data_IF_683544622827
#
_entry.id   IF_683544622827
#
_cell.length_a   1.000
_cell.length_b   1.000
_cell.length_c   1.000
_cell.angle_alpha   90.00
_cell.angle_beta   90.00
_cell.angle_gamma   90.00
#
_symmetry.space_group_name_H-M   'P 1'
#
loop_
_entity.id
_entity.type
_entity.pdbx_description
1 polymer ?
#
# COMPACT_ATOMS: atom_id res chain seq x y z
N UNK A 1 -1.58 -66.47 25.76
CA UNK A 1 -1.73 -66.00 24.75
C UNK A 1 -3.22 -66.07 24.36
N UNK A 2 -3.96 -64.77 24.77
CA UNK A 2 -5.11 -64.79 24.31
C UNK A 2 -5.73 -64.38 22.51
N UNK A 3 -5.77 -65.02 21.75
CA UNK A 3 -6.07 -64.75 20.30
C UNK A 3 -6.91 -64.28 20.56
N UNK A 4 -7.35 -62.77 20.40
CA UNK A 4 -8.95 -62.00 19.71
C UNK A 4 -9.12 -62.13 18.41
N UNK A 5 -10.05 -63.45 18.78
CA UNK A 5 -10.89 -63.64 17.56
C UNK A 5 -11.32 -62.40 16.04
N UNK A 6 -10.68 -62.36 15.67
CA UNK A 6 -10.67 -61.18 14.44
C UNK A 6 -12.68 -61.38 13.93
N UNK A 7 -13.54 -59.94 14.90
CA UNK A 7 -15.12 -59.92 14.52
C UNK A 7 -15.41 -60.18 12.85
N UNK A 8 -15.60 -60.62 12.59
CA UNK A 8 -15.99 -60.85 10.71
C UNK A 8 -17.67 -60.86 10.47
N UNK A 9 -18.00 -60.56 9.55
CA UNK A 9 -18.84 -60.66 9.30
C UNK A 9 -19.53 -60.70 7.48
N UNK A 10 -20.50 -61.51 7.02
CA UNK A 10 -21.44 -61.86 5.85
C UNK A 10 -21.36 -60.82 4.87
N UNK A 11 -20.94 -60.38 3.94
CA UNK A 11 -21.37 -59.35 2.91
C UNK A 11 -23.00 -59.66 2.22
N UNK A 12 -23.85 -59.11 1.83
CA UNK A 12 -25.41 -58.83 1.81
C UNK A 12 -24.83 -59.17 -0.12
N UNK A 13 -24.23 -59.00 -0.32
CA UNK A 13 -23.58 -58.41 -1.86
C UNK A 13 -23.39 -59.75 -2.83
N UNK A 14 -21.80 -59.79 -2.39
CA UNK A 14 -21.02 -61.30 -3.01
C UNK A 14 -20.95 -62.15 -2.00
N UNK A 15 -21.94 -62.59 -0.43
CA UNK A 15 -22.06 -63.22 0.11
C UNK A 15 -20.87 -64.06 0.80
N UNK A 16 -19.35 -63.38 0.58
CA UNK A 16 -18.23 -63.81 1.27
C UNK A 16 -18.50 -63.51 2.86
N UNK A 17 -17.43 -63.90 3.93
CA UNK A 17 -17.15 -63.81 4.61
C UNK A 17 -15.96 -62.87 5.22
N UNK A 18 -15.56 -61.44 5.06
CA UNK A 18 -15.14 -60.66 5.65
C UNK A 18 -14.71 -60.17 7.24
N UNK A 19 -13.21 -59.71 7.26
CA UNK A 19 -13.14 -58.88 8.59
C UNK A 19 -14.33 -58.11 8.87
N UNK A 20 -14.91 -56.98 9.75
CA UNK A 20 -15.30 -56.13 9.81
C UNK A 20 -14.72 -54.97 9.49
N UNK A 21 -13.31 -54.43 9.33
CA UNK A 21 -12.60 -53.36 8.70
C UNK A 21 -12.85 -53.46 7.07
N UNK A 22 -13.52 -54.43 6.75
CA UNK A 22 -13.64 -54.36 5.28
C UNK A 22 -15.72 -53.92 5.03
N UNK A 23 -15.95 -53.34 5.95
CA UNK A 23 -17.23 -52.87 5.93
C UNK A 23 -16.93 -51.60 6.02
N UNK A 24 -18.15 -50.58 5.34
CA UNK A 24 -17.69 -48.80 6.00
C UNK A 24 -18.88 -48.95 7.37
N UNK A 25 -17.94 -47.85 7.65
CA UNK A 25 -19.07 -47.64 8.97
C UNK A 25 -20.66 -46.80 8.58
N UNK A 26 -21.50 -47.78 9.49
CA UNK A 26 -22.46 -47.37 8.94
C UNK A 26 -23.35 -47.17 10.50
N UNK A 27 -23.53 -45.57 11.37
CA UNK A 27 -23.97 -45.49 12.30
C UNK A 27 -25.81 -45.76 12.33
N UNK A 28 -26.30 -45.73 11.77
CA UNK A 28 -27.68 -46.58 11.84
C UNK A 28 -28.18 -48.24 11.72
N UNK A 29 -26.86 -48.56 11.83
CA UNK A 29 -26.65 -49.96 11.54
C UNK A 29 -26.75 -50.39 13.33
N UNK A 30 -27.37 -51.58 14.03
CA UNK A 30 -26.62 -51.66 15.55
C UNK A 30 -25.36 -52.10 15.45
N UNK A 31 -24.74 -52.59 14.68
CA UNK A 31 -23.46 -53.21 14.80
C UNK A 31 -22.15 -52.01 13.85
N UNK A 32 -22.67 -51.23 13.61
CA UNK A 32 -21.96 -49.34 12.93
C UNK A 32 -21.32 -50.28 11.66
N UNK A 33 -21.88 -50.93 11.35
CA UNK A 33 -20.97 -52.01 10.26
C UNK A 33 -22.30 -51.52 8.79
N UNK A 34 -21.81 -51.56 8.00
CA UNK A 34 -22.39 -51.80 6.40
C UNK A 34 -23.01 -53.18 6.11
N UNK A 35 -24.11 -53.71 5.62
CA UNK A 35 -24.37 -55.24 5.09
C UNK A 35 -23.56 -55.43 4.32
N UNK A 36 -22.57 -54.22 3.24
CA UNK A 36 -22.60 -55.07 2.25
C UNK A 36 -20.24 -54.56 2.41
N UNK A 37 -19.94 -55.16 1.43
CA UNK A 37 -18.21 -55.35 1.64
C UNK A 37 -17.68 -53.65 0.93
N UNK A 38 -16.62 -52.75 1.52
CA UNK A 38 -16.27 -51.91 1.00
C UNK A 38 -15.98 -51.86 -0.56
N UNK A 39 -16.01 -53.20 -1.18
CA UNK A 39 -15.62 -53.36 -2.62
C UNK A 39 -16.91 -53.67 -3.37
N UNK A 40 -17.80 -54.09 -2.78
CA UNK A 40 -19.46 -54.18 -3.54
C UNK A 40 -19.96 -52.61 -3.25
N UNK A 41 -19.44 -51.52 -2.06
CA UNK A 41 -20.18 -50.63 -2.22
C UNK A 41 -19.37 -50.07 -3.71
N UNK A 42 -18.15 -49.80 -3.55
CA UNK A 42 -17.43 -49.25 -4.57
C UNK A 42 -17.47 -49.50 -6.39
N UNK A 43 -18.51 -50.75 -6.38
CA UNK A 43 -18.90 -51.18 -7.49
C UNK A 43 -20.60 -50.68 -7.73
N UNK A 44 -21.45 -50.78 -6.93
CA UNK A 44 -22.59 -50.34 -7.01
C UNK A 44 -22.33 -48.80 -7.17
N UNK A 45 -21.92 -48.09 -6.56
CA UNK A 45 -21.58 -46.29 -6.01
C UNK A 45 -21.11 -45.93 -7.84
N UNK A 46 -19.93 -46.86 -8.50
CA UNK A 46 -19.75 -46.26 -9.91
C UNK A 46 -20.90 -46.62 -10.63
N UNK A 47 -21.38 -47.92 -10.73
CA UNK A 47 -22.87 -48.03 -11.42
C UNK A 47 -23.69 -46.58 -11.39
N UNK A 48 -23.67 -46.69 -10.35
CA UNK A 48 -24.71 -45.31 -9.59
C UNK A 48 -24.70 -44.36 -10.30
N UNK A 49 -23.28 -43.92 -10.08
CA UNK A 49 -22.45 -42.19 -10.80
C UNK A 49 -22.80 -42.17 -12.60
N UNK A 50 -22.14 -43.91 -12.72
CA UNK A 50 -22.67 -43.68 -14.54
C UNK A 50 -23.64 -43.35 -14.75
N UNK A 51 -24.92 -43.68 -14.45
CA UNK A 51 -26.04 -44.12 -14.65
C UNK A 51 -26.95 -42.73 -14.11
N UNK A 52 -25.84 -41.86 -13.22
CA UNK A 52 -26.68 -40.62 -12.80
C UNK A 52 -25.77 -39.06 -12.93
N UNK A 53 -24.89 -38.85 -14.07
CA UNK A 53 -23.88 -38.42 -14.00
C UNK A 53 -23.82 -37.07 -13.32
N UNK A 54 -25.22 -36.58 -14.06
CA UNK A 54 -25.14 -34.78 -13.20
C UNK A 54 -25.92 -34.72 -12.01
N UNK A 55 -26.14 -35.82 -11.27
CA UNK A 55 -27.11 -35.75 -9.82
C UNK A 55 -26.08 -34.66 -9.21
N UNK A 56 -25.05 -35.17 -9.31
CA UNK A 56 -24.50 -33.69 -8.25
C UNK A 56 -24.18 -32.45 -8.35
N UNK A 57 -24.82 -32.08 -9.65
CA UNK A 57 -25.12 -30.38 -10.42
C UNK A 57 -26.51 -30.55 -10.06
N UNK A 58 -27.53 -31.17 -10.53
CA UNK A 58 -28.42 -31.44 -9.95
C UNK A 58 -28.62 -30.71 -8.58
N UNK A 59 -28.16 -31.74 -7.82
CA UNK A 59 -28.84 -31.57 -6.00
C UNK A 59 -27.69 -29.79 -5.95
N UNK A 60 -26.74 -29.93 -6.29
CA UNK A 60 -26.51 -28.67 -6.30
C UNK A 60 -27.23 -27.34 -7.24
N UNK A 61 -27.40 -27.69 -7.98
CA UNK A 61 -28.86 -27.01 -8.52
C UNK A 61 -29.57 -26.40 -7.60
N UNK A 62 -30.18 -27.34 -6.93
CA UNK A 62 -31.53 -27.45 -6.12
C UNK A 62 -31.03 -27.00 -5.11
N UNK A 63 -29.65 -27.08 -4.23
CA UNK A 63 -29.90 -26.49 -2.80
C UNK A 63 -29.62 -24.76 -3.20
N UNK A 64 -28.79 -24.30 -4.38
CA UNK A 64 -28.99 -23.12 -4.76
C UNK A 64 -30.30 -22.74 -5.17
N UNK A 65 -31.09 -23.05 -5.75
CA UNK A 65 -32.54 -22.62 -5.90
C UNK A 65 -33.30 -22.41 -4.71
N UNK A 66 -33.12 -23.34 -3.99
CA UNK A 66 -33.78 -23.68 -2.82
C UNK A 66 -33.11 -22.28 -1.50
N UNK A 67 -31.93 -21.92 -1.92
CA UNK A 67 -31.37 -21.07 -0.64
C UNK A 67 -30.50 -20.24 -1.79
N UNK A 68 -30.77 -19.16 -2.60
CA UNK A 68 -30.14 -18.63 -3.10
C UNK A 68 -29.14 -17.70 -2.32
N UNK A 69 -29.25 -18.06 -1.35
CA UNK A 69 -27.96 -16.87 -0.37
C UNK A 69 -26.80 -18.68 0.10
N UNK A 70 -27.25 -19.53 -0.31
CA UNK A 70 -26.59 -20.46 0.52
C UNK A 70 -24.93 -20.41 0.48
N UNK A 71 -24.78 -19.69 -0.70
CA UNK A 71 -22.59 -19.25 -0.58
C UNK A 71 -22.43 -18.28 0.31
N UNK A 72 -23.78 -17.27 1.38
CA UNK A 72 -23.17 -16.33 1.53
C UNK A 72 -23.30 -17.15 3.30
N UNK A 73 -24.12 -17.75 3.47
CA UNK A 73 -24.43 -18.22 4.78
C UNK A 73 -23.28 -19.53 4.90
N UNK A 74 -22.99 -20.09 4.09
CA UNK A 74 -21.88 -21.07 3.96
C UNK A 74 -20.61 -20.40 4.13
N UNK A 75 -20.58 -19.29 3.56
CA UNK A 75 -18.84 -18.28 3.77
C UNK A 75 -18.86 -18.26 4.89
N UNK A 76 -19.94 -17.67 5.31
CA UNK A 76 -20.12 -16.92 6.64
C UNK A 76 -19.61 -17.54 7.87
N UNK A 77 -20.48 -19.07 7.93
CA UNK A 77 -20.61 -19.74 9.62
C UNK A 77 -19.15 -20.68 8.69
N UNK A 78 -18.24 -20.94 7.55
CA UNK A 78 -16.50 -21.66 7.18
C UNK A 78 -15.80 -20.05 6.87
N UNK A 79 -16.16 -19.53 7.05
CA UNK A 79 -14.66 -17.90 6.65
C UNK A 79 -13.63 -18.36 7.01
N UNK A 80 -13.45 -19.06 8.90
CA UNK A 80 -12.26 -19.01 8.91
C UNK A 80 -11.06 -20.01 8.26
N UNK A 81 -12.20 -21.33 8.51
CA UNK A 81 -11.81 -22.40 8.10
C UNK A 81 -11.25 -22.55 6.35
N UNK A 82 -11.91 -21.83 5.42
CA UNK A 82 -12.14 -21.64 4.29
C UNK A 82 -11.16 -21.02 3.92
N UNK A 83 -10.74 -19.87 4.57
CA UNK A 83 -9.50 -18.84 4.64
C UNK A 83 -8.20 -19.77 4.86
N UNK A 84 -8.18 -20.36 5.65
CA UNK A 84 -7.30 -21.08 6.66
C UNK A 84 -6.51 -22.12 5.36
N UNK A 85 -7.25 -22.86 4.52
CA UNK A 85 -7.31 -23.40 3.67
C UNK A 85 -6.70 -23.66 2.50
N UNK A 86 -7.41 -22.03 1.48
CA UNK A 86 -6.85 -21.29 0.80
C UNK A 86 -5.72 -20.99 1.16
N UNK A 87 -5.16 -20.22 2.74
CA UNK A 87 -3.54 -19.86 2.85
C UNK A 87 -2.46 -20.84 2.84
N UNK A 88 -3.44 -22.27 3.35
CA UNK A 88 -2.47 -23.57 3.17
C UNK A 88 -1.72 -23.45 2.15
N UNK A 89 -2.81 -23.62 1.39
CA UNK A 89 -2.62 -24.40 0.15
C UNK A 89 -1.81 -23.02 -0.96
N UNK A 90 -2.33 -21.88 -0.62
CA UNK A 90 -0.91 -21.09 -1.36
C UNK A 90 0.47 -21.37 -1.07
N UNK A 91 0.62 -21.39 0.62
CA UNK A 91 2.12 -21.50 1.19
C UNK A 91 2.51 -22.68 0.65
N UNK A 92 1.93 -23.94 0.08
CA UNK A 92 1.93 -25.32 0.14
C UNK A 92 2.34 -25.50 -1.98
N UNK A 93 1.75 -24.50 -2.79
CA UNK A 93 1.76 -24.37 -4.02
C UNK A 93 1.90 -22.97 -4.59
N UNK A 94 3.18 -22.52 -4.23
CA UNK A 94 3.52 -21.30 -4.97
C UNK A 94 3.91 -20.86 -6.14
N UNK A 95 4.14 -22.01 -6.89
CA UNK A 95 4.43 -22.03 -8.32
C UNK A 95 3.08 -22.08 -8.84
N UNK A 96 2.12 -23.31 -8.44
CA UNK A 96 0.96 -23.25 -9.38
C UNK A 96 -0.03 -21.93 -8.95
N UNK A 97 0.10 -21.71 -7.77
CA UNK A 97 -0.35 -19.81 -7.79
C UNK A 97 -0.23 -19.12 -8.94
N UNK A 98 1.13 -18.65 -9.28
CA UNK A 98 1.95 -18.03 -10.00
C UNK A 98 1.61 -18.34 -11.52
N UNK A 99 1.20 -19.81 -11.78
CA UNK A 99 0.95 -20.31 -13.01
C UNK A 99 -0.62 -19.98 -12.93
N UNK A 100 -1.43 -20.55 -12.83
CA UNK A 100 -2.61 -19.63 -12.08
C UNK A 100 -3.26 -18.18 -12.73
N UNK A 101 -1.66 -17.19 -11.73
CA UNK A 101 -2.02 -15.69 -12.03
C UNK A 101 -1.53 -15.89 -13.21
N UNK A 102 -0.68 -16.09 -14.11
CA UNK A 102 -0.15 -16.00 -15.38
C UNK A 102 -1.07 -16.28 -16.47
N UNK A 103 -1.87 -17.21 -16.39
CA UNK A 103 -3.12 -17.71 -16.94
C UNK A 103 -4.20 -17.04 -17.06
N UNK A 104 -4.53 -16.29 -15.83
CA UNK A 104 -5.58 -15.21 -15.40
C UNK A 104 -5.15 -14.00 -16.45
N UNK A 105 -3.83 -13.60 -16.13
CA UNK A 105 -3.27 -12.41 -17.12
C UNK A 105 -2.84 -12.63 -18.36
N UNK A 106 -2.86 -13.49 -19.02
CA UNK A 106 -3.09 -14.03 -20.12
C UNK A 106 -4.42 -14.17 -21.07
N UNK A 107 -5.04 -14.43 -20.00
CA UNK A 107 -6.74 -15.13 -20.67
C UNK A 107 -7.40 -13.55 -21.06
N UNK A 108 -6.66 -12.66 -19.64
CA UNK A 108 -7.82 -11.65 -19.44
C UNK A 108 -6.79 -10.35 -19.37
N UNK A 109 -6.37 -9.92 -20.72
CA UNK A 109 -5.84 -8.97 -20.96
C UNK A 109 -6.33 -7.68 -21.06
N UNK A 110 -5.98 -6.50 -20.60
CA UNK A 110 -6.69 -5.18 -19.90
C UNK A 110 -7.73 -5.29 -18.62
N UNK A 111 -7.58 -6.33 -18.13
CA UNK A 111 -8.45 -6.93 -16.89
C UNK A 111 -7.99 -5.40 -16.01
N UNK A 112 -7.17 -5.35 -15.77
CA UNK A 112 -6.80 -4.30 -14.96
C UNK A 112 -7.52 -2.67 -15.17
N UNK A 113 -6.91 -2.46 -16.66
CA UNK A 113 -7.60 -1.30 -16.64
C UNK A 113 -9.39 -0.72 -16.62
N UNK A 114 -10.07 -2.04 -17.29
CA UNK A 114 -11.78 -2.29 -16.96
C UNK A 114 -11.52 -2.00 -15.76
N UNK A 115 -10.74 -3.26 -14.54
CA UNK A 115 -11.53 -2.97 -13.23
C UNK A 115 -11.26 -2.01 -12.43
N UNK A 116 -10.49 -0.61 -12.61
CA UNK A 116 -10.05 0.75 -12.25
C UNK A 116 -11.04 1.58 -13.13
N UNK A 117 -11.74 1.60 -14.60
CA UNK A 117 -12.74 1.63 -15.00
C UNK A 117 -13.93 1.44 -13.91
N UNK A 118 -14.33 0.84 -13.72
CA UNK A 118 -15.58 -0.03 -13.06
C UNK A 118 -15.26 0.41 -11.81
N UNK A 119 -14.37 0.29 -11.15
CA UNK A 119 -13.67 0.84 -9.70
C UNK A 119 -12.93 1.89 -9.72
N UNK A 120 -13.84 3.04 -9.64
CA UNK A 120 -13.02 4.45 -9.72
C UNK A 120 -13.15 4.89 -8.03
N UNK A 121 -13.73 4.63 -7.27
CA UNK A 121 -14.08 5.60 -5.93
C UNK A 121 -12.79 4.13 -4.77
N UNK A 122 -12.41 3.01 -6.02
CA UNK A 122 -11.38 1.94 -4.82
C UNK A 122 -10.38 2.54 -5.51
N UNK A 123 -10.24 3.19 -6.46
CA UNK A 123 -9.00 3.67 -7.38
C UNK A 123 -8.58 4.65 -6.45
N UNK A 124 -9.40 5.59 -6.26
CA UNK A 124 -9.97 7.10 -5.38
C UNK A 124 -9.01 6.75 -3.71
N UNK A 125 -9.88 6.22 -3.44
CA UNK A 125 -9.27 5.84 -1.75
C UNK A 125 -8.08 4.76 -1.87
N UNK A 126 -7.75 3.84 -2.48
CA UNK A 126 -6.16 3.28 -2.98
C UNK A 126 -4.74 4.47 -2.84
N UNK A 127 -5.42 5.88 -3.94
CA UNK A 127 -4.68 6.65 -4.16
C UNK A 127 -4.68 7.71 -2.60
N UNK A 128 -5.70 7.56 -2.29
CA UNK A 128 -5.76 9.06 -0.87
C UNK A 128 -4.86 8.22 0.17
N UNK A 129 -4.96 6.65 0.78
CA UNK A 129 -4.08 6.30 1.49
C UNK A 129 -2.42 6.02 1.20
N UNK A 130 -2.56 6.03 -0.25
CA UNK A 130 -0.84 6.23 -0.67
C UNK A 130 -0.31 7.83 -0.28
N UNK A 131 -1.30 8.73 -0.96
CA UNK A 131 -0.92 9.63 -0.72
C UNK A 131 -0.39 10.38 1.01
N UNK A 132 -1.69 9.48 2.09
CA UNK A 132 -2.19 10.25 3.17
C UNK A 132 -0.22 9.19 3.59
N UNK A 133 -0.01 7.87 3.55
CA UNK A 133 1.34 7.26 3.91
C UNK A 133 2.16 8.55 3.89
N UNK A 134 2.67 8.88 2.44
CA UNK A 134 4.07 9.87 1.77
C UNK A 134 3.42 11.18 2.40
N UNK A 135 2.52 11.38 2.68
CA UNK A 135 2.62 12.93 3.88
C UNK A 135 2.95 13.49 4.96
N UNK A 136 2.95 12.12 5.60
CA UNK A 136 3.32 11.76 7.26
C UNK A 136 4.72 11.64 7.04
N UNK A 137 5.42 10.88 5.97
CA UNK A 137 7.07 10.46 5.79
C UNK A 137 7.70 12.13 6.01
N UNK A 138 8.83 11.67 7.15
CA UNK A 138 9.50 13.04 6.84
C UNK A 138 10.03 13.38 6.01
N UNK A 139 10.51 13.01 5.00
CA UNK A 139 10.79 13.12 3.53
C UNK A 139 10.03 14.39 3.00
N UNK A 140 8.58 13.83 2.89
CA UNK A 140 7.61 14.79 2.70
C UNK A 140 7.62 16.60 3.14
N UNK A 141 7.79 16.13 4.41
CA UNK A 141 7.36 16.91 5.25
C UNK A 141 8.62 18.16 5.06
N UNK A 142 9.77 17.66 4.76
CA UNK A 142 11.13 18.87 4.68
C UNK A 142 10.83 19.44 3.41
N UNK A 143 10.60 18.27 2.43
CA UNK A 143 10.76 18.60 0.97
C UNK A 143 9.19 19.92 0.91
N UNK A 144 8.11 19.40 1.41
CA UNK A 144 6.99 20.04 0.97
C UNK A 144 7.24 21.68 1.56
N UNK A 145 7.94 21.85 3.06
CA UNK A 145 8.52 22.63 3.64
C UNK A 145 9.46 23.67 3.00
N UNK A 146 10.20 23.39 2.43
CA UNK A 146 11.40 24.18 1.56
C UNK A 146 10.84 24.06 -0.08
N UNK A 147 10.02 23.39 -0.36
CA UNK A 147 9.03 23.98 -1.65
C UNK A 147 7.86 24.60 -1.55
N UNK A 148 7.33 25.09 -0.42
CA UNK A 148 6.42 25.89 -0.18
C UNK A 148 7.10 27.38 -0.20
N UNK A 149 8.12 26.99 1.05
CA UNK A 149 9.08 28.19 1.39
C UNK A 149 9.19 29.26 0.18
N UNK A 150 10.22 28.12 -0.57
CA UNK A 150 10.67 29.17 -2.28
C UNK A 150 9.32 29.52 -2.86
N UNK A 151 8.73 29.02 -3.07
CA UNK A 151 7.45 29.60 -3.84
C UNK A 151 7.00 30.61 -3.38
N UNK A 152 6.21 30.54 -2.16
CA UNK A 152 6.39 31.95 -1.62
C UNK A 152 7.13 32.84 -1.85
N UNK A 153 9.07 32.83 -1.62
CA UNK A 153 9.79 33.79 -1.70
C UNK A 153 10.17 34.07 -3.43
N UNK A 154 9.74 33.59 -4.39
CA UNK A 154 10.02 33.67 -5.59
C UNK A 154 8.32 34.13 -6.22
N UNK A 155 7.30 33.86 -5.93
CA UNK A 155 6.27 34.18 -6.41
C UNK A 155 6.03 33.59 -7.68
N UNK A 156 5.60 34.55 -9.08
CA UNK A 156 5.84 33.91 -10.52
C UNK A 156 7.35 33.09 -10.71
N UNK A 157 8.17 33.59 -10.21
CA UNK A 157 9.69 33.29 -11.31
C UNK A 157 10.55 31.77 -11.15
N UNK A 158 9.33 31.23 -9.95
CA UNK A 158 9.70 29.57 -9.73
C UNK A 158 9.03 28.78 -11.10
N UNK A 159 8.35 29.19 -11.87
CA UNK A 159 8.13 29.03 -13.06
C UNK A 159 7.58 27.31 -13.39
N UNK A 160 6.85 26.63 -11.80
CA UNK A 160 6.43 25.24 -11.96
C UNK A 160 7.81 24.55 -12.11
N UNK A 161 9.57 25.31 -11.96
CA UNK A 161 10.53 24.03 -12.00
C UNK A 161 10.37 23.45 -10.33
N UNK A 162 10.98 22.67 -10.38
CA UNK A 162 11.40 21.87 -8.59
C UNK A 162 12.54 22.57 -8.01
N UNK A 163 11.61 22.47 -6.71
CA UNK A 163 13.10 23.33 -6.07
C UNK A 163 14.42 22.47 -5.64
N UNK A 164 14.21 21.15 -5.58
CA UNK A 164 15.63 20.97 -5.69
C UNK A 164 16.79 21.75 -6.94
N UNK A 165 16.41 21.78 -8.48
CA UNK A 165 16.73 22.13 -9.60
C UNK A 165 17.27 23.71 -9.06
N UNK A 166 16.78 24.48 -8.14
CA UNK A 166 17.32 25.95 -7.93
C UNK A 166 17.94 25.67 -6.75
N UNK A 167 18.21 25.37 -6.13
CA UNK A 167 19.08 25.50 -4.86
C UNK A 167 20.03 24.01 -4.80
N UNK A 168 20.83 23.34 -5.95
CA UNK A 168 21.21 22.47 -6.43
C UNK A 168 22.02 21.63 -5.15
N UNK A 169 20.54 21.11 -4.74
CA UNK A 169 21.24 19.81 -3.58
C UNK A 169 19.04 19.15 -3.17
N UNK A 170 19.26 17.78 -3.02
CA UNK A 170 18.37 16.78 -2.95
C UNK A 170 17.77 16.66 -1.92
N UNK A 171 16.53 16.47 -1.40
CA UNK A 171 15.84 16.03 -0.48
C UNK A 171 17.04 15.15 0.78
N UNK A 172 17.54 14.06 0.47
CA UNK A 172 18.08 13.76 0.93
C UNK A 172 19.38 14.31 1.50
N UNK A 173 19.86 15.03 0.78
CA UNK A 173 21.27 15.59 1.27
C UNK A 173 20.82 16.93 2.21
N UNK A 174 19.68 17.34 2.28
CA UNK A 174 19.06 18.27 3.00
C UNK A 174 19.14 17.53 4.19
N UNK A 175 18.05 16.48 4.40
CA UNK A 175 17.77 15.45 5.39
C UNK A 175 18.92 15.26 6.45
N UNK A 176 20.31 14.97 5.60
CA UNK A 176 21.27 14.19 6.22
C UNK A 176 22.18 15.64 6.66
N UNK A 177 21.65 16.82 6.05
CA UNK A 177 22.84 17.85 6.67
C UNK A 177 21.74 18.50 8.17
N UNK A 178 20.50 18.27 8.16
CA UNK A 178 20.08 18.93 9.26
C UNK A 178 20.17 17.34 10.13
N UNK A 179 20.08 16.53 10.36
CA UNK A 179 20.68 15.49 10.99
C UNK A 179 21.48 15.57 11.57
N UNK A 180 22.88 16.14 11.22
CA UNK A 180 23.99 16.52 11.40
C UNK A 180 24.05 17.52 12.36
N UNK A 181 22.89 18.54 12.13
CA UNK A 181 22.89 19.86 13.24
C UNK A 181 21.92 19.27 14.63
N UNK A 182 21.44 18.36 14.33
CA UNK A 182 20.72 17.74 15.33
C UNK A 182 20.89 17.98 16.79
N UNK A 183 20.11 19.11 17.41
CA UNK A 183 20.49 18.94 19.27
C UNK A 183 19.73 17.74 19.73
N UNK A 184 20.40 18.06 21.22
CA UNK A 184 19.97 16.87 21.93
C UNK A 184 18.54 16.88 21.91
N UNK A 185 17.62 15.77 22.04
CA UNK A 185 16.12 16.04 21.93
C UNK A 185 15.58 15.66 20.30
N UNK A 186 16.46 16.51 19.64
CA UNK A 186 15.85 16.17 18.31
C UNK A 186 15.37 15.37 17.47
N UNK A 187 14.29 15.05 16.67
CA UNK A 187 14.29 13.80 16.19
C UNK A 187 13.09 14.08 14.74
N UNK A 188 13.03 13.27 14.10
CA UNK A 188 11.76 13.57 12.97
C UNK A 188 10.64 13.47 13.61
N UNK A 189 10.52 12.51 14.64
CA UNK A 189 8.76 12.54 15.45
C UNK A 189 8.33 13.68 15.96
N UNK A 190 9.70 14.83 16.33
CA UNK A 190 8.94 15.90 17.02
C UNK A 190 9.26 17.42 15.87
N UNK A 191 9.70 16.61 14.50
CA UNK A 191 9.23 17.74 13.25
C UNK A 191 8.29 18.43 13.20
N UNK A 192 7.84 19.98 13.47
CA UNK A 192 6.65 20.69 13.69
C UNK A 192 6.44 21.33 14.69
N UNK A 193 5.30 22.19 14.58
CA UNK A 193 4.48 22.82 16.11
C UNK A 193 5.30 23.10 17.06
N UNK A 194 5.33 21.67 17.56
CA UNK A 194 5.53 20.96 18.68
C UNK A 194 6.98 20.95 19.18
N UNK A 195 7.38 20.53 17.65
CA UNK A 195 9.31 20.70 18.73
C UNK A 195 9.87 21.92 17.54
N UNK A 196 10.29 21.33 16.48
CA UNK A 196 11.64 22.07 16.12
C UNK A 196 10.96 21.91 14.72
N UNK A 197 11.85 23.35 13.95
CA UNK A 197 11.52 24.09 12.74
C UNK A 197 12.80 24.25 12.31
N UNK A 198 12.90 24.35 10.63
CA UNK A 198 14.10 24.78 9.58
C UNK A 198 14.29 26.21 9.62
N UNK A 199 14.90 26.50 10.56
CA UNK A 199 15.52 27.91 10.78
C UNK A 199 16.56 28.17 9.79
N UNK A 200 16.41 29.39 8.94
CA UNK A 200 17.34 30.32 8.46
C UNK A 200 18.22 31.20 9.45
N UNK A 201 19.58 30.72 9.56
CA UNK A 201 20.45 31.58 10.67
C UNK A 201 20.49 32.68 10.36
N UNK A 202 20.61 32.89 8.67
CA UNK A 202 20.44 34.82 8.39
C UNK A 202 19.28 34.72 8.11
N UNK A 203 18.40 35.77 8.53
CA UNK A 203 17.07 35.44 8.08
C UNK A 203 16.98 36.11 6.69
N UNK A 204 15.53 35.40 6.25
CA UNK A 204 15.29 34.96 4.86
C UNK A 204 15.15 36.74 4.33
N UNK A 205 14.66 37.65 4.88
CA UNK A 205 14.11 38.90 4.90
C UNK A 205 14.88 39.99 5.14
N UNK A 206 16.28 39.62 5.53
CA UNK A 206 17.54 40.73 4.99
C UNK A 206 18.10 40.03 3.69
N UNK A 207 17.90 39.12 3.07
CA UNK A 207 18.39 39.37 1.65
C UNK A 207 17.79 39.97 0.22
N UNK A 208 18.56 40.32 -0.44
CA UNK A 208 17.72 41.04 -1.47
C UNK A 208 17.74 39.68 -2.70
N UNK A 209 16.82 39.30 -3.46
CA UNK A 209 16.35 38.46 -4.26
C UNK A 209 15.33 38.76 -5.15
N UNK A 210 14.85 38.88 -6.37
CA UNK A 210 13.71 38.69 -7.27
C UNK A 210 13.89 37.16 -7.90
N UNK A 211 14.75 36.69 -8.24
CA UNK A 211 15.02 35.84 -9.33
C UNK A 211 15.96 34.33 -8.50
N UNK A 212 15.37 33.04 -8.89
CA UNK A 212 16.46 31.94 -8.39
C UNK A 212 18.39 31.65 -8.63
N UNK A 213 17.77 32.79 -9.71
CA UNK A 213 19.32 33.36 -10.37
C UNK A 213 21.05 34.27 -9.45
N UNK A 214 19.35 34.52 -8.85
CA UNK A 214 20.47 36.07 -7.74
C UNK A 214 21.13 34.96 -6.38
N UNK A 215 22.34 35.87 -6.32
CA UNK A 215 23.04 35.17 -5.08
C UNK A 215 23.04 34.93 -3.98
N UNK A 216 21.99 36.03 -3.57
CA UNK A 216 20.95 36.25 -2.19
C UNK A 216 20.18 35.14 -2.15
N UNK A 217 19.53 34.77 -3.10
CA UNK A 217 18.41 33.79 -3.10
C UNK A 217 19.35 32.44 -3.32
N UNK A 218 20.43 32.04 -3.75
CA UNK A 218 21.45 31.14 -3.39
C UNK A 218 21.90 31.13 -2.28
N UNK A 219 22.12 32.16 -1.68
CA UNK A 219 22.86 32.12 -0.24
C UNK A 219 21.74 31.61 1.15
N UNK A 220 20.82 32.34 0.29
CA UNK A 220 19.66 31.86 1.60
C UNK A 220 18.90 31.05 1.71
N UNK A 221 19.27 30.21 0.66
CA UNK A 221 18.27 28.68 0.37
C UNK A 221 19.87 27.60 0.81
N UNK A 222 20.86 27.88 0.91
CA UNK A 222 21.83 26.78 0.98
C UNK A 222 21.68 26.33 2.37
N UNK A 223 22.63 25.03 2.27
CA UNK A 223 22.19 24.44 3.42
C UNK A 223 22.98 24.82 4.50
N UNK A 224 24.22 25.73 4.00
CA UNK A 224 24.88 26.18 5.21
C UNK A 224 24.57 27.05 5.83
N UNK A 225 22.83 27.76 5.09
CA UNK A 225 22.34 28.69 6.20
C UNK A 225 20.74 28.04 6.62
N UNK A 226 20.62 26.91 6.69
CA UNK A 226 19.72 25.94 7.37
C UNK A 226 20.60 25.13 8.37
N UNK A 227 19.43 25.22 9.29
CA UNK A 227 19.39 24.65 10.72
C UNK A 227 18.71 23.91 11.75
N UNK A 228 18.19 23.08 11.92
CA UNK A 228 17.39 22.66 12.78
C UNK A 228 17.40 23.68 14.53
N UNK A 229 16.01 24.12 14.81
CA UNK A 229 16.08 25.43 15.56
C UNK A 229 14.55 24.55 16.19
N UNK A 230 14.64 24.47 17.69
CA UNK A 230 13.45 24.47 18.27
C UNK A 230 12.19 25.67 17.96
N UNK A 231 10.95 25.19 17.89
CA UNK A 231 10.38 26.00 17.86
C UNK A 231 9.92 27.39 18.01
N UNK A 232 9.76 27.22 19.62
CA UNK A 232 9.64 28.02 20.63
C UNK A 232 11.37 29.07 20.48
N UNK A 233 12.38 28.33 19.98
CA UNK A 233 13.63 29.41 19.93
C UNK A 233 13.37 30.56 18.59
N UNK A 234 13.04 29.44 17.62
CA UNK A 234 13.10 29.96 15.99
C UNK A 234 12.16 31.36 16.38
N UNK A 235 10.77 31.28 16.96
CA UNK A 235 9.79 31.93 17.22
C UNK A 235 10.64 33.20 17.58
N UNK A 236 11.26 33.04 19.02
CA UNK A 236 11.45 34.07 19.72
C UNK A 236 12.68 34.74 19.38
N UNK A 237 13.60 33.88 18.00
CA UNK A 237 14.83 34.65 17.10
C UNK A 237 14.00 35.84 16.54
N UNK A 238 12.83 35.51 15.76
CA UNK A 238 12.12 36.17 14.87
C UNK A 238 13.68 36.23 13.51
N UNK A 239 13.64 37.89 13.13
CA UNK A 239 14.22 38.35 12.12
C UNK A 239 15.76 38.81 12.71
N UNK A 240 16.24 38.35 13.86
CA UNK A 240 17.38 38.95 14.34
C UNK A 240 18.78 38.66 13.51
N UNK A 241 19.72 39.39 14.04
CA UNK A 241 20.93 39.11 13.08
C UNK A 241 22.27 38.78 14.41
N UNK A 242 22.43 37.70 14.24
CA UNK A 242 23.71 37.18 15.26
C UNK A 242 25.05 38.23 15.24
N UNK A 243 24.81 38.84 13.71
CA UNK A 243 26.55 39.25 13.14
C UNK A 243 25.77 40.02 12.09
N UNK A 244 27.01 40.96 12.12
CA UNK A 244 26.32 42.32 10.73
C UNK A 244 26.19 41.17 9.42
N UNK A 245 25.48 41.75 8.66
CA UNK A 245 25.29 41.03 7.42
C UNK A 245 25.27 42.27 5.79
N UNK A 246 25.60 41.81 5.12
CA UNK A 246 25.61 42.55 3.74
C UNK A 246 25.17 41.61 2.73
N UNK A 247 23.67 42.65 2.39
CA UNK A 247 23.14 41.81 1.27
C UNK A 247 23.69 41.85 -0.18
N UNK A 248 23.27 40.94 -1.16
CA UNK A 248 23.89 41.77 -2.79
C UNK A 248 23.13 42.74 -2.54
N UNK A 249 23.78 44.20 -3.25
CA UNK A 249 23.12 45.46 -3.66
C UNK A 249 21.71 44.72 -4.80
N UNK A 250 20.85 46.16 -4.09
CA UNK A 250 19.58 45.98 -5.63
C UNK A 250 19.62 46.52 -6.61
N UNK A 251 20.57 46.64 -7.45
CA UNK A 251 20.42 47.10 -8.97
C UNK A 251 19.63 47.44 -9.37
N UNK A 252 18.40 48.29 -8.63
CA UNK A 252 17.14 48.39 -9.85
C UNK A 252 17.21 48.11 -11.19
N UNK A 253 16.38 47.76 -11.96
CA UNK A 253 16.11 47.68 -13.39
C UNK A 253 16.12 49.10 -13.80
N UNK A 254 17.10 49.41 -14.64
CA UNK A 254 16.90 51.04 -14.90
C UNK A 254 15.91 51.02 -16.11
N UNK A 255 15.16 51.80 -15.51
CA UNK A 255 13.75 51.77 -16.87
C UNK A 255 14.42 53.11 -17.48
N UNK A 256 15.25 52.69 -18.49
CA UNK A 256 15.81 53.78 -18.99
C UNK A 256 15.44 53.79 -20.47
N UNK A 257 14.41 53.02 -20.89
CA UNK A 257 13.30 53.40 -21.88
C UNK A 257 12.36 54.16 -21.86
N UNK A 258 12.68 55.49 -21.88
CA UNK A 258 11.96 56.86 -22.10
C UNK A 258 12.86 57.64 -23.63
N UNK A 259 12.33 56.98 -24.33
CA UNK A 259 12.80 58.08 -25.66
C UNK A 259 12.13 59.57 -25.81
N UNK A 260 12.98 60.65 -24.80
CA UNK A 260 12.53 62.02 -25.25
C UNK A 260 12.12 62.13 -26.47
N UNK A 261 10.50 62.49 -26.22
CA UNK A 261 9.94 63.27 -27.36
C UNK A 261 10.23 64.05 -27.53
N UNK A 262 11.66 64.23 -28.63
CA UNK A 262 11.98 66.02 -29.54
C UNK A 262 10.90 66.82 -30.16
N UNK A 263 10.35 67.32 -29.50
CA UNK A 263 9.58 68.08 -29.83
C UNK A 263 9.97 68.84 -30.63
N UNK A 264 9.12 68.69 -32.20
CA UNK A 264 9.18 69.28 -33.50
C UNK A 264 8.25 70.53 -33.34
N UNK A 265 9.35 71.87 -33.19
CA UNK A 265 8.55 73.03 -33.40
C UNK A 265 7.68 73.38 -34.88
#
# INVERSE_FOLDING_TARGET
MGEREAQVKTCTACREVKPVIAFNRNKSRKDGRSSICKVCKRKTDAEYRARNPNKNKEDYAKRIAENPNYWAEWYASNREDALARVSKWQKENPEKRREINRKFHEDNPGYGKEWERRNPDKVIAKRARAYAKKKNSPEWKVANTIKVGIYKSLKDQKAGRKWESLVGYTVDELIAHLEKCFLPGMSWGNYGNDGWHIDHIIPRSVFNYEKPEDIDFQKCWALSNLRPLWAADNIRKGAQLDAPFQPSLAIPANDNTNPMKIGKT
#
